data_IF_455791897456
#
_entry.id   IF_455791897456
#
_cell.length_a   1.000
_cell.length_b   1.000
_cell.length_c   1.000
_cell.angle_alpha   90.00
_cell.angle_beta   90.00
_cell.angle_gamma   90.00
#
_symmetry.space_group_name_H-M   'P 1'
#
loop_
_entity.id
_entity.type
_entity.pdbx_description
1 polymer ?
#
# COMPACT_ATOMS: atom_id res chain seq x y z
N UNK A 1 -35.97 5.80 -30.21
CA UNK A 1 -36.78 6.83 -28.97
C UNK A 1 -37.04 5.41 -28.03
N UNK A 2 -35.84 5.04 -27.29
CA UNK A 2 -36.42 4.34 -26.26
C UNK A 2 -35.55 4.39 -25.45
N UNK A 3 -35.53 4.83 -23.88
CA UNK A 3 -34.79 5.21 -23.14
C UNK A 3 -35.21 3.95 -22.05
N UNK A 4 -33.96 3.31 -22.20
CA UNK A 4 -33.99 1.76 -21.00
C UNK A 4 -33.38 2.55 -20.04
N UNK A 5 -33.47 2.87 -18.90
CA UNK A 5 -33.75 2.99 -17.41
C UNK A 5 -32.68 1.71 -16.83
N UNK A 6 -31.26 1.50 -16.87
CA UNK A 6 -30.95 0.35 -15.57
C UNK A 6 -31.01 0.97 -14.39
N UNK A 7 -31.93 -0.13 -14.49
CA UNK A 7 -32.00 -0.14 -12.28
C UNK A 7 -31.00 -0.74 -12.16
N UNK A 8 -30.33 0.12 -11.18
CA UNK A 8 -29.01 -0.16 -10.05
C UNK A 8 -30.06 -0.88 -8.94
N UNK A 9 -30.05 -2.49 -9.20
CA UNK A 9 -30.36 -3.38 -7.77
C UNK A 9 -28.99 -3.45 -6.47
N UNK A 10 -29.55 -2.39 -5.91
CA UNK A 10 -28.75 -2.49 -4.84
C UNK A 10 -29.26 -4.32 -3.70
N UNK A 11 -27.71 -4.64 -3.87
CA UNK A 11 -28.05 -6.04 -2.67
C UNK A 11 -27.88 -5.55 -1.47
N UNK A 12 -29.31 -5.77 -0.46
CA UNK A 12 -29.00 -5.81 0.81
C UNK A 12 -27.98 -7.01 1.39
N UNK A 13 -27.00 -7.02 2.03
CA UNK A 13 -26.06 -7.85 2.67
C UNK A 13 -27.22 -8.07 3.91
N UNK A 14 -27.70 -9.19 4.58
CA UNK A 14 -28.28 -9.36 5.71
C UNK A 14 -27.27 -9.37 7.31
N UNK A 15 -27.93 -8.63 7.87
CA UNK A 15 -26.84 -8.11 9.19
C UNK A 15 -27.13 -9.83 9.94
N UNK A 16 -25.87 -9.89 10.03
CA UNK A 16 -25.59 -11.58 11.38
C UNK A 16 -25.83 -11.02 12.53
N UNK A 17 -27.01 -11.29 13.24
CA UNK A 17 -27.78 -11.11 14.50
C UNK A 17 -26.58 -12.20 15.36
N UNK A 18 -26.18 -11.94 15.94
CA UNK A 18 -25.46 -12.32 17.20
C UNK A 18 -26.05 -12.61 18.43
N UNK A 19 -26.46 -14.10 18.22
CA UNK A 19 -27.47 -14.40 19.65
C UNK A 19 -26.25 -15.05 21.23
N UNK A 20 -26.65 -14.24 22.01
CA UNK A 20 -26.36 -14.08 23.40
C UNK A 20 -26.77 -15.08 23.74
N UNK A 21 -26.29 -16.23 24.21
CA UNK A 21 -26.50 -17.67 24.80
C UNK A 21 -26.63 -17.01 26.36
N UNK A 22 -27.54 -16.88 26.79
CA UNK A 22 -27.27 -16.73 28.85
C UNK A 22 -27.42 -18.10 29.32
N UNK A 23 -26.47 -18.56 30.01
CA UNK A 23 -26.36 -20.01 30.52
C UNK A 23 -26.32 -19.68 31.93
N UNK A 24 -27.44 -19.98 32.80
CA UNK A 24 -28.02 -19.70 34.02
C UNK A 24 -26.86 -21.31 34.65
N UNK A 25 -26.03 -21.61 35.66
CA UNK A 25 -25.91 -22.60 36.05
C UNK A 25 -25.39 -22.13 37.19
N UNK A 26 -25.82 -22.96 38.31
CA UNK A 26 -26.09 -22.38 39.90
C UNK A 26 -24.95 -23.30 40.45
N UNK A 27 -23.79 -22.62 41.16
CA UNK A 27 -23.08 -23.21 42.28
C UNK A 27 -21.71 -24.36 42.14
N UNK A 28 -20.66 -23.66 42.58
CA UNK A 28 -19.58 -24.04 43.70
C UNK A 28 -18.28 -23.52 43.58
N UNK A 29 -18.76 -22.41 44.94
CA UNK A 29 -17.21 -21.96 45.70
C UNK A 29 -15.77 -22.79 45.47
N UNK A 30 -14.88 -22.61 44.70
CA UNK A 30 -13.49 -22.65 44.38
C UNK A 30 -12.40 -21.82 43.77
N UNK A 31 -11.74 -21.27 44.31
CA UNK A 31 -11.11 -20.24 44.00
C UNK A 31 -10.42 -19.65 42.88
N UNK A 32 -11.15 -18.19 42.83
CA UNK A 32 -11.40 -18.27 41.12
C UNK A 32 -9.58 -17.50 41.12
N UNK A 33 -8.74 -17.92 40.51
CA UNK A 33 -7.85 -17.19 39.90
C UNK A 33 -8.80 -16.41 38.53
N UNK A 34 -8.17 -15.04 38.68
CA UNK A 34 -8.89 -14.14 38.00
C UNK A 34 -7.73 -14.07 36.34
N UNK A 35 -8.19 -15.25 35.35
CA UNK A 35 -7.91 -15.09 34.41
C UNK A 35 -7.78 -13.46 33.82
N UNK A 36 -7.00 -12.38 33.80
CA UNK A 36 -7.46 -11.23 33.18
C UNK A 36 -7.21 -11.33 32.12
N UNK A 37 -8.99 -11.21 31.97
CA UNK A 37 -9.30 -10.92 30.07
C UNK A 37 -8.27 -10.28 29.40
N UNK A 38 -7.34 -10.64 28.39
CA UNK A 38 -6.66 -10.06 27.38
C UNK A 38 -7.32 -8.14 27.35
N UNK A 39 -6.33 -7.75 27.77
CA UNK A 39 -6.45 -6.14 28.19
C UNK A 39 -6.82 -6.31 26.15
N UNK A 40 -8.11 -4.92 26.16
CA UNK A 40 -8.39 -5.19 24.88
C UNK A 40 -7.86 -4.09 24.26
N UNK A 41 -7.08 -3.92 22.93
CA UNK A 41 -6.37 -2.95 22.15
C UNK A 41 -7.06 -1.30 21.94
N UNK A 42 -6.51 -0.71 23.13
CA UNK A 42 -7.27 0.84 23.18
C UNK A 42 -6.64 1.80 21.73
N UNK A 43 -7.83 2.45 21.46
CA UNK A 43 -7.20 3.64 20.33
C UNK A 43 -6.52 4.42 20.69
N UNK A 44 -5.02 5.23 20.48
CA UNK A 44 -4.38 5.93 20.87
C UNK A 44 -4.49 7.24 20.10
N UNK A 45 -5.32 8.01 21.04
CA UNK A 45 -5.32 9.65 19.92
C UNK A 45 -3.82 10.38 19.97
N UNK A 46 -2.57 10.12 18.89
CA UNK A 46 -1.84 10.54 19.90
C UNK A 46 -1.21 11.27 18.13
N UNK A 47 -2.12 11.69 17.49
CA UNK A 47 -1.57 12.52 16.53
C UNK A 47 -1.86 14.05 16.75
N UNK A 48 -1.24 15.02 16.68
CA UNK A 48 -1.15 16.07 16.57
C UNK A 48 -1.10 17.15 16.01
N UNK A 49 -0.87 16.73 14.39
CA UNK A 49 -0.78 17.80 13.19
C UNK A 49 -0.86 16.92 12.05
N UNK A 50 -1.46 17.32 11.35
CA UNK A 50 -1.47 17.02 9.58
C UNK A 50 -1.19 18.33 8.77
N UNK A 51 -0.34 17.80 7.91
CA UNK A 51 0.26 18.60 6.57
C UNK A 51 -0.56 17.81 5.34
N UNK A 52 -0.50 18.73 4.18
CA UNK A 52 -1.20 18.33 2.78
C UNK A 52 -0.13 19.24 2.00
N UNK A 53 0.80 18.46 0.96
CA UNK A 53 1.50 19.41 -0.14
C UNK A 53 1.50 18.61 -1.26
N UNK A 54 1.21 19.44 -2.42
CA UNK A 54 1.62 19.07 -3.91
C UNK A 54 2.49 18.36 -4.38
N UNK A 55 3.30 17.71 -4.61
CA UNK A 55 4.11 16.42 -5.21
C UNK A 55 4.52 17.07 -6.58
N UNK A 56 3.15 17.01 -7.23
CA UNK A 56 3.31 16.75 -8.91
C UNK A 56 3.65 18.25 -9.37
N UNK A 57 3.10 19.61 -8.87
CA UNK A 57 3.10 20.66 -9.11
C UNK A 57 3.53 21.46 -7.56
N UNK A 58 4.53 21.66 -6.78
CA UNK A 58 4.60 22.12 -5.53
C UNK A 58 4.70 23.51 -5.57
N UNK A 59 5.03 24.33 -6.64
CA UNK A 59 4.79 25.90 -6.40
C UNK A 59 3.80 26.09 -7.44
N UNK A 60 3.14 25.45 -8.04
CA UNK A 60 1.69 25.61 -9.34
C UNK A 60 0.53 25.43 -8.54
N UNK A 61 -0.24 26.12 -8.93
CA UNK A 61 -1.98 25.39 -8.93
C UNK A 61 -1.95 23.57 -8.67
N UNK A 62 -2.87 23.59 -7.92
CA UNK A 62 -3.33 22.30 -7.29
C UNK A 62 -3.84 21.36 -8.49
N UNK A 63 -3.81 20.21 -8.81
CA UNK A 63 -4.78 19.95 -9.91
C UNK A 63 -5.77 18.14 -9.45
N UNK A 64 -6.52 18.63 -9.92
CA UNK A 64 -6.89 17.03 -9.76
C UNK A 64 -6.35 15.98 -10.77
N UNK A 65 -6.08 14.84 -10.33
CA UNK A 65 -5.22 13.57 -10.44
C UNK A 65 -3.42 14.11 -10.09
N UNK A 66 -3.29 15.18 -9.42
CA UNK A 66 -1.85 15.21 -8.81
C UNK A 66 -1.78 14.41 -7.64
N UNK A 67 -0.78 14.20 -7.49
CA UNK A 67 0.04 13.34 -6.23
C UNK A 67 -0.21 14.14 -5.15
N UNK A 68 -0.59 14.05 -4.05
CA UNK A 68 0.28 14.46 -2.71
C UNK A 68 0.89 14.07 -1.87
N UNK A 69 1.68 15.08 -0.53
CA UNK A 69 2.24 13.89 0.47
C UNK A 69 1.94 14.68 1.53
N UNK A 70 1.06 13.20 2.53
CA UNK A 70 0.49 13.68 3.71
C UNK A 70 1.51 13.39 4.45
N UNK A 71 1.82 14.36 5.85
CA UNK A 71 2.14 13.86 6.76
C UNK A 71 1.71 14.24 8.44
N UNK A 72 1.52 12.88 9.03
CA UNK A 72 1.29 13.59 10.12
C UNK A 72 1.75 12.85 11.31
N UNK A 73 1.95 14.32 12.02
CA UNK A 73 2.59 14.09 12.83
C UNK A 73 2.27 13.57 14.57
N UNK A 74 2.66 12.54 14.82
CA UNK A 74 2.22 11.75 16.21
C UNK A 74 3.08 12.14 17.91
N UNK A 75 2.62 12.17 18.72
CA UNK A 75 3.24 12.03 19.63
C UNK A 75 2.21 11.18 20.84
N UNK A 76 3.12 10.42 21.50
CA UNK A 76 2.43 9.38 23.17
C UNK A 76 3.18 10.00 23.90
N UNK A 77 3.75 11.46 24.20
CA UNK A 77 4.20 11.89 25.53
C UNK A 77 2.63 11.66 26.29
N UNK A 78 3.14 11.13 27.81
CA UNK A 78 2.13 11.15 28.52
C UNK A 78 0.98 10.22 28.39
N UNK A 79 0.83 9.78 27.17
CA UNK A 79 0.29 8.59 27.16
C UNK A 79 0.52 7.14 27.91
N UNK A 80 -0.72 6.71 28.26
CA UNK A 80 -0.06 4.98 28.43
C UNK A 80 -0.30 4.42 27.17
N UNK A 81 0.45 3.40 26.72
CA UNK A 81 0.61 3.00 25.38
C UNK A 81 1.04 1.46 25.73
N UNK A 82 0.36 0.35 25.20
CA UNK A 82 0.92 -0.72 24.70
C UNK A 82 0.61 -1.34 23.53
N UNK A 83 1.14 -2.84 23.27
CA UNK A 83 1.65 -3.57 22.19
C UNK A 83 0.41 -3.55 21.52
N UNK A 84 0.07 -3.48 20.49
CA UNK A 84 -1.21 -3.68 19.96
C UNK A 84 -2.32 -3.14 20.09
N UNK A 85 -1.89 -1.42 20.82
CA UNK A 85 -2.92 -0.38 20.81
C UNK A 85 -2.73 0.10 19.53
N UNK A 86 -4.12 1.10 19.24
CA UNK A 86 -4.23 1.25 17.64
C UNK A 86 -4.20 2.99 17.61
N UNK A 87 -4.52 3.26 16.33
CA UNK A 87 -4.40 4.36 15.36
C UNK A 87 -4.89 4.55 14.58
N UNK A 88 -6.04 5.08 14.27
CA UNK A 88 -6.50 5.26 12.86
C UNK A 88 -6.63 6.42 12.37
N UNK A 89 -6.90 6.84 11.06
CA UNK A 89 -6.73 8.33 10.57
C UNK A 89 -7.44 7.98 9.26
N UNK A 90 -8.77 8.48 9.45
CA UNK A 90 -10.33 8.53 8.07
C UNK A 90 -9.25 9.57 7.18
N UNK A 91 -9.36 9.41 5.70
CA UNK A 91 -8.84 10.24 4.88
C UNK A 91 -10.18 10.91 4.18
N UNK A 92 -10.14 12.26 4.18
CA UNK A 92 -11.23 12.88 2.82
C UNK A 92 -11.79 12.25 1.71
N UNK A 93 -12.78 12.47 1.55
CA UNK A 93 -13.27 11.41 0.28
C UNK A 93 -12.68 11.85 -1.30
N UNK A 94 -11.81 12.90 -1.27
CA UNK A 94 -11.53 13.40 -2.46
C UNK A 94 -9.53 12.90 -2.64
N UNK A 95 -9.34 11.87 -1.63
CA UNK A 95 -7.84 11.79 -1.52
C UNK A 95 -8.44 10.21 -1.61
N UNK A 96 -7.41 10.00 -2.90
CA UNK A 96 -7.41 8.59 -3.28
C UNK A 96 -5.65 7.22 -3.08
N UNK A 97 -6.24 6.42 -2.20
CA UNK A 97 -4.82 5.98 -2.35
C UNK A 97 -5.07 4.39 -2.80
N UNK A 98 -3.03 4.10 -2.93
CA UNK A 98 -3.19 2.52 -3.62
C UNK A 98 -3.19 2.20 -1.83
N UNK A 99 -3.06 1.02 -2.18
CA UNK A 99 -2.75 -0.63 -1.28
C UNK A 99 -1.33 -0.31 -0.72
N UNK A 100 -1.10 -0.09 0.92
CA UNK A 100 0.13 -0.40 1.19
C UNK A 100 0.03 -0.76 2.11
N UNK A 101 1.35 -1.31 2.87
CA UNK A 101 1.73 -1.76 4.17
C UNK A 101 2.91 -1.39 4.90
N UNK A 102 3.33 -0.61 5.31
CA UNK A 102 4.26 -0.24 5.84
C UNK A 102 4.59 -0.16 7.55
N UNK A 103 6.00 0.33 7.76
CA UNK A 103 6.40 0.31 9.29
C UNK A 103 7.01 2.04 9.59
N UNK A 104 6.74 1.94 10.79
CA UNK A 104 7.20 3.55 11.28
C UNK A 104 8.19 2.94 12.30
N UNK A 105 9.43 3.32 12.04
CA UNK A 105 10.99 3.08 12.06
C UNK A 105 11.93 3.93 13.11
N UNK A 106 12.22 3.41 14.08
CA UNK A 106 13.17 4.20 15.12
C UNK A 106 13.93 4.47 14.05
N UNK A 107 15.07 5.93 13.96
CA UNK A 107 15.96 6.20 12.94
C UNK A 107 17.20 6.09 13.51
N UNK A 108 17.33 5.74 14.85
CA UNK A 108 18.53 5.66 15.35
C UNK A 108 18.49 3.69 15.00
N UNK A 109 17.89 2.63 15.97
CA UNK A 109 17.85 1.57 15.77
C UNK A 109 17.56 0.62 15.02
N UNK A 110 16.45 1.46 13.99
CA UNK A 110 15.65 0.41 13.21
C UNK A 110 14.59 -0.27 13.93
N UNK A 111 14.33 0.29 15.26
CA UNK A 111 13.40 -0.45 15.31
C UNK A 111 11.77 -0.14 15.30
N UNK A 112 10.98 -1.43 15.08
CA UNK A 112 9.39 -1.19 14.50
C UNK A 112 8.90 -0.39 15.47
N UNK A 113 7.91 1.01 16.03
CA UNK A 113 7.11 1.13 16.94
C UNK A 113 6.11 1.09 15.84
N UNK A 114 5.35 1.26 15.03
CA UNK A 114 4.00 0.68 14.56
C UNK A 114 4.02 0.34 13.25
N UNK A 115 3.42 -0.62 12.82
CA UNK A 115 2.90 -1.43 11.42
C UNK A 115 1.76 -0.76 11.05
N UNK A 116 1.49 -0.10 9.58
CA UNK A 116 0.55 0.74 9.43
C UNK A 116 0.13 -0.34 7.92
N UNK A 117 -1.12 -0.06 7.46
CA UNK A 117 -1.72 -0.49 6.71
C UNK A 117 -3.12 0.18 5.99
N UNK A 118 -3.35 0.31 4.85
CA UNK A 118 -3.80 1.40 3.84
C UNK A 118 -4.59 0.61 2.92
N UNK A 119 -6.18 0.44 2.34
CA UNK A 119 -6.79 -0.15 1.59
C UNK A 119 -6.47 0.83 0.35
N UNK A 120 -6.32 0.14 -0.93
CA UNK A 120 -6.42 1.09 -2.32
C UNK A 120 -7.76 1.47 -2.65
N UNK A 121 -8.31 2.65 -2.91
CA UNK A 121 -9.31 3.45 -3.11
C UNK A 121 -9.37 5.13 -2.38
N UNK A 122 -10.61 5.43 -2.34
CA UNK A 122 -11.33 7.06 -1.92
C UNK A 122 -11.51 7.03 -0.85
N UNK A 123 -11.22 8.22 0.56
CA UNK A 123 -11.30 8.15 1.82
C UNK A 123 -11.29 6.80 2.65
N UNK A 124 -10.09 6.45 2.45
CA UNK A 124 -9.81 5.68 3.00
C UNK A 124 -9.44 5.37 4.41
N UNK A 125 -8.90 4.37 5.74
CA UNK A 125 -8.75 4.49 6.97
C UNK A 125 -7.26 4.02 6.41
N UNK A 126 -6.66 4.57 7.05
CA UNK A 126 -5.06 4.37 7.49
C UNK A 126 -4.88 4.02 8.89
N UNK A 127 -4.41 2.44 8.93
CA UNK A 127 -4.95 1.81 10.46
C UNK A 127 -3.13 1.18 10.87
N UNK A 128 -2.82 1.65 11.92
CA UNK A 128 -1.74 1.69 12.53
C UNK A 128 -1.92 0.80 14.11
N UNK A 129 -1.03 -0.11 14.30
CA UNK A 129 -0.93 -0.80 15.37
C UNK A 129 0.46 -0.47 16.28
N UNK A 130 0.39 -0.54 17.17
CA UNK A 130 1.86 -0.47 18.63
C UNK A 130 2.57 -1.75 18.30
N UNK A 131 3.62 -2.16 18.29
CA UNK A 131 4.61 -3.47 18.47
C UNK A 131 5.12 -3.22 19.95
N UNK A 132 5.89 -4.28 20.14
CA UNK A 132 6.71 -4.23 21.42
C UNK A 132 7.79 -3.43 21.37
N UNK A 133 7.92 -2.06 20.66
CA UNK A 133 8.97 -1.15 20.99
C UNK A 133 8.03 -0.31 21.99
N UNK A 134 6.80 0.10 22.17
CA UNK A 134 6.87 0.32 23.51
C UNK A 134 6.26 -0.21 24.60
N UNK A 135 7.06 -1.06 25.00
CA UNK A 135 7.36 -1.84 25.95
C UNK A 135 8.64 -1.60 26.59
N UNK A 136 9.77 -1.45 25.21
CA UNK A 136 10.82 -0.69 25.91
C UNK A 136 11.20 0.95 25.60
N UNK A 137 10.17 1.71 24.81
CA UNK A 137 10.33 3.08 24.67
C UNK A 137 8.86 3.88 25.43
N UNK A 138 9.48 4.70 25.93
CA UNK A 138 8.23 6.34 26.28
C UNK A 138 8.23 7.06 25.39
N UNK A 139 6.94 7.79 25.56
CA UNK A 139 7.32 9.15 24.31
C UNK A 139 7.50 9.03 23.36
N UNK A 140 7.20 7.90 22.29
CA UNK A 140 7.29 7.58 21.08
C UNK A 140 6.87 9.08 20.36
N UNK A 141 7.54 9.93 19.62
CA UNK A 141 6.94 10.64 18.88
C UNK A 141 7.54 10.81 17.09
N UNK A 142 7.23 11.05 15.84
CA UNK A 142 7.59 10.86 15.01
C UNK A 142 6.26 11.11 13.73
N UNK A 143 6.79 10.94 12.70
CA UNK A 143 5.91 11.63 11.34
C UNK A 143 5.14 10.24 10.66
N UNK A 144 4.34 10.32 10.64
CA UNK A 144 3.65 9.12 9.57
C UNK A 144 3.45 9.98 8.41
N UNK A 145 3.95 9.29 7.25
CA UNK A 145 3.93 9.70 5.77
C UNK A 145 2.96 8.39 5.16
N UNK A 146 1.93 9.52 4.09
CA UNK A 146 1.57 8.71 3.11
C UNK A 146 1.47 9.57 1.46
N UNK A 147 1.40 8.83 0.67
CA UNK A 147 1.38 9.23 -0.83
C UNK A 147 -0.62 9.03 -1.00
N UNK A 148 -0.66 10.47 -1.93
CA UNK A 148 -2.51 10.17 -2.55
C UNK A 148 -2.71 11.05 -3.08
N UNK A 149 -3.57 10.74 -4.25
CA UNK A 149 -3.78 11.78 -5.45
C UNK A 149 -5.45 12.03 -5.20
N UNK A 150 -5.36 13.60 -5.69
CA UNK A 150 -6.09 14.65 -5.12
C UNK A 150 -7.08 13.87 -6.51
N UNK A 151 -8.77 13.60 -6.68
CA UNK A 151 -9.88 12.89 -7.65
C UNK A 151 -10.79 13.42 -8.03
N UNK A 152 -10.80 14.69 -6.87
CA UNK A 152 -11.95 15.72 -6.96
C UNK A 152 -11.62 17.35 -7.21
N UNK A 153 -12.53 18.22 -7.73
CA UNK A 153 -12.20 19.45 -7.61
C UNK A 153 -12.71 19.67 -6.10
N UNK A 154 -12.40 20.97 -5.67
CA UNK A 154 -12.70 21.19 -4.00
C UNK A 154 -13.52 22.76 -4.24
N UNK A 155 -13.52 22.85 -3.08
CA UNK A 155 -14.43 24.62 -2.96
C UNK A 155 -13.21 24.84 -2.12
N UNK A 156 -12.29 24.57 -1.15
CA UNK A 156 -12.05 24.58 -0.18
C UNK A 156 -10.43 24.22 -0.38
N UNK A 157 -9.25 24.44 0.37
CA UNK A 157 -7.99 24.38 0.10
C UNK A 157 -7.98 23.68 1.48
N UNK A 158 -9.01 23.68 2.45
CA UNK A 158 -8.82 22.50 3.81
C UNK A 158 -9.66 21.41 3.51
N UNK A 159 -8.46 20.35 3.91
CA UNK A 159 -9.31 18.99 4.27
C UNK A 159 -8.97 18.36 5.89
N UNK A 160 -10.34 18.04 6.25
CA UNK A 160 -10.42 17.34 7.70
C UNK A 160 -10.01 16.03 7.42
N UNK A 161 -9.12 15.50 8.47
CA UNK A 161 -8.85 14.12 8.97
C UNK A 161 -9.11 14.07 10.00
N UNK A 162 -10.15 12.50 10.02
CA UNK A 162 -10.91 12.16 11.62
C UNK A 162 -9.96 11.24 12.07
N UNK A 163 -9.51 11.28 13.22
CA UNK A 163 -8.35 10.58 14.32
C UNK A 163 -9.68 9.44 15.27
N UNK A 164 -9.18 8.32 15.30
CA UNK A 164 -10.09 7.40 16.01
C UNK A 164 -11.63 7.69 16.21
N UNK A 165 -11.90 7.31 14.89
CA UNK A 165 -13.28 7.86 14.46
C UNK A 165 -14.28 8.93 15.23
N UNK A 166 -13.38 10.23 15.81
CA UNK A 166 -14.28 10.87 16.74
C UNK A 166 -13.07 12.59 16.71
N UNK A 167 -12.09 12.36 16.81
CA UNK A 167 -11.34 13.91 16.76
C UNK A 167 -10.90 14.07 15.10
N UNK A 168 -11.03 15.32 14.93
CA UNK A 168 -10.62 16.03 13.66
C UNK A 168 -9.70 16.62 13.54
N UNK A 169 -8.48 16.85 12.65
CA UNK A 169 -7.63 17.45 12.24
C UNK A 169 -7.58 17.84 10.91
N UNK A 170 -7.21 19.46 10.68
CA UNK A 170 -7.37 20.01 9.41
C UNK A 170 -5.96 20.08 8.98
N UNK A 171 -5.97 20.04 7.70
CA UNK A 171 -4.27 20.69 7.23
C UNK A 171 -5.04 21.26 5.37
N UNK A 172 -4.44 22.82 5.42
CA UNK A 172 -4.69 23.17 4.16
C UNK A 172 -3.55 22.65 2.87
N UNK A 173 -4.06 22.71 1.68
CA UNK A 173 -2.97 22.33 0.80
C UNK A 173 -2.98 24.38 0.09
N UNK A 174 -0.94 24.02 0.62
CA UNK A 174 -0.95 25.28 -0.42
C UNK A 174 -0.89 26.01 -1.77
N UNK A 175 -1.45 27.03 -2.23
CA UNK A 175 -1.89 27.45 -3.37
C UNK A 175 -3.30 27.18 -3.52
N UNK A 176 -4.05 27.21 -3.13
CA UNK A 176 -5.64 27.50 -3.35
C UNK A 176 -6.00 26.19 -3.63
N UNK A 177 -7.53 26.05 -3.43
CA UNK A 177 -8.26 24.77 -3.95
C UNK A 177 -8.05 24.00 -5.12
N UNK A 178 -8.18 22.93 -5.00
CA UNK A 178 -8.44 21.69 -6.33
C UNK A 178 -9.48 22.18 -7.57
N UNK A 179 -8.50 22.69 -8.93
CA UNK A 179 -9.12 23.06 -9.67
C UNK A 179 -8.95 21.80 -10.96
N UNK A 180 -9.83 21.76 -11.60
CA UNK A 180 -9.32 21.32 -13.18
C UNK A 180 -8.21 21.42 -13.61
N UNK A 181 -7.62 20.66 -14.30
CA UNK A 181 -6.43 21.07 -15.55
C UNK A 181 -7.25 21.49 -16.72
N UNK A 182 -6.99 22.85 -17.25
CA UNK A 182 -7.61 23.01 -18.38
C UNK A 182 -7.01 22.89 -19.12
N UNK A 183 -5.56 23.37 -19.23
CA UNK A 183 -4.43 23.07 -19.83
C UNK A 183 -4.09 21.75 -20.13
N UNK A 184 -4.85 20.94 -21.36
CA UNK A 184 -4.45 19.06 -21.72
C UNK A 184 -3.34 19.39 -22.26
N UNK A 185 -2.69 18.03 -21.90
CA UNK A 185 -1.32 18.21 -22.23
C UNK A 185 -1.48 17.46 -23.90
N UNK A 186 -1.31 17.86 -24.92
CA UNK A 186 -1.38 17.58 -26.29
C UNK A 186 -0.34 17.31 -27.03
N UNK A 187 0.64 16.41 -26.87
CA UNK A 187 1.82 16.05 -27.75
C UNK A 187 1.29 16.35 -29.06
N UNK A 188 2.52 17.18 -30.08
CA UNK A 188 2.44 17.40 -31.50
C UNK A 188 3.33 16.21 -32.15
N UNK A 189 3.89 15.15 -31.41
CA UNK A 189 4.32 14.35 -31.90
C UNK A 189 4.08 12.79 -31.29
N UNK A 190 4.62 11.96 -31.42
CA UNK A 190 4.47 10.50 -30.93
C UNK A 190 4.52 10.51 -29.34
N UNK A 191 3.85 10.20 -28.52
CA UNK A 191 4.29 10.30 -26.54
C UNK A 191 3.64 8.97 -26.26
N UNK A 192 4.13 8.39 -25.48
CA UNK A 192 4.00 7.49 -24.67
C UNK A 192 4.03 8.33 -23.12
N UNK A 193 2.42 7.84 -22.28
CA UNK A 193 2.24 7.82 -21.16
C UNK A 193 1.98 6.42 -20.06
N UNK A 194 2.34 6.58 -19.27
CA UNK A 194 2.01 5.45 -18.40
C UNK A 194 2.06 5.46 -16.85
N UNK A 195 1.09 4.83 -16.41
CA UNK A 195 1.29 4.73 -14.66
C UNK A 195 0.77 3.34 -13.62
N UNK A 196 1.39 3.34 -12.93
CA UNK A 196 0.48 1.97 -11.95
C UNK A 196 -0.91 2.33 -11.28
N UNK A 197 -1.19 1.08 -11.63
CA UNK A 197 -3.08 1.26 -11.43
C UNK A 197 -3.30 0.93 -9.85
N UNK A 198 -4.22 1.94 -9.68
CA UNK A 198 -4.87 2.62 -8.33
C UNK A 198 -5.48 1.30 -7.56
N UNK A 199 -5.83 0.40 -8.16
CA UNK A 199 -7.04 -0.45 -7.55
C UNK A 199 -6.55 -1.78 -6.59
N UNK A 200 -5.41 -1.41 -6.15
CA UNK A 200 -4.82 -2.68 -4.99
C UNK A 200 -4.08 -3.58 -6.05
N UNK A 201 -3.72 -3.33 -7.25
CA UNK A 201 -3.09 -3.94 -8.08
C UNK A 201 -1.68 -3.48 -8.33
N UNK A 202 -0.59 -3.48 -7.74
CA UNK A 202 0.68 -2.71 -7.68
C UNK A 202 1.97 -4.02 -9.01
N UNK A 203 0.89 -5.01 -9.25
CA UNK A 203 1.38 -5.23 -10.64
C UNK A 203 1.00 -4.76 -11.65
N UNK A 204 0.21 -4.11 -12.27
CA UNK A 204 -0.57 -3.70 -12.98
C UNK A 204 -0.17 -2.13 -13.36
N UNK A 205 -0.45 -2.23 -14.79
CA UNK A 205 -0.03 -0.19 -15.21
C UNK A 205 -0.92 -0.26 -16.55
N UNK A 206 -1.09 1.00 -16.65
CA UNK A 206 -1.85 1.68 -17.41
C UNK A 206 -1.19 2.37 -18.51
N UNK A 207 -1.05 1.90 -20.19
CA UNK A 207 -0.38 2.61 -21.03
C UNK A 207 -0.99 3.55 -21.83
N UNK A 208 -0.48 4.93 -22.38
CA UNK A 208 -1.42 5.42 -23.34
C UNK A 208 -0.43 6.22 -24.54
N UNK A 209 -0.38 5.54 -25.33
CA UNK A 209 0.38 6.29 -27.07
C UNK A 209 -0.79 7.28 -27.45
N UNK A 210 -0.07 8.86 -27.31
CA UNK A 210 -0.56 9.61 -27.77
C UNK A 210 -0.10 9.66 -29.46
N UNK A 211 -1.27 9.40 -30.42
CA UNK A 211 -0.86 9.70 -31.82
C UNK A 211 -1.28 10.74 -32.62
N UNK A 212 -0.66 11.74 -32.72
CA UNK A 212 -0.98 13.00 -33.67
C UNK A 212 -0.88 12.68 -35.09
N UNK A 213 -2.26 12.83 -35.61
CA UNK A 213 -2.09 12.06 -37.26
C UNK A 213 -1.17 13.08 -38.21
N UNK A 214 -1.80 14.05 -37.99
CA UNK A 214 -1.01 15.43 -38.67
C UNK A 214 0.24 15.13 -38.76
N UNK A 215 1.76 14.32 -38.56
CA UNK A 215 2.81 13.91 -38.49
C UNK A 215 2.58 12.04 -39.24
N UNK A 216 1.97 11.63 -39.99
CA UNK A 216 1.62 11.00 -40.39
C UNK A 216 1.54 10.90 -41.78
N UNK A 217 2.39 10.66 -42.68
CA UNK A 217 2.13 10.79 -43.96
C UNK A 217 1.78 9.72 -44.57
N UNK A 218 1.81 8.25 -44.36
CA UNK A 218 1.49 6.98 -44.62
C UNK A 218 -0.20 7.08 -44.88
N UNK A 219 -0.75 6.19 -45.11
CA UNK A 219 -2.10 5.89 -45.72
C UNK A 219 -2.29 4.95 -43.94
N UNK A 220 -1.42 4.43 -43.21
CA UNK A 220 -1.51 3.45 -42.32
C UNK A 220 -1.01 3.82 -41.26
N UNK A 221 -1.74 4.21 -40.31
CA UNK A 221 -1.03 4.14 -38.83
C UNK A 221 -0.22 3.10 -38.12
N UNK A 222 0.32 2.13 -37.76
CA UNK A 222 1.07 1.64 -37.25
C UNK A 222 1.83 1.43 -36.02
N UNK A 223 1.66 1.16 -34.80
CA UNK A 223 2.29 1.31 -33.54
C UNK A 223 3.09 -0.42 -33.54
N UNK A 224 4.05 -0.24 -33.06
CA UNK A 224 4.97 -1.81 -32.45
C UNK A 224 5.44 -1.08 -31.53
N UNK A 225 4.52 -2.04 -30.56
CA UNK A 225 4.74 -1.62 -28.46
C UNK A 225 5.76 -2.89 -28.25
N UNK A 226 6.98 -2.19 -27.31
CA UNK A 226 7.46 -3.13 -26.85
C UNK A 226 7.92 -3.15 -25.16
N UNK A 227 7.91 -4.42 -24.70
CA UNK A 227 7.44 -4.24 -23.44
C UNK A 227 8.84 -4.64 -22.54
N UNK A 228 9.38 -4.01 -21.40
CA UNK A 228 10.56 -4.31 -21.16
C UNK A 228 10.43 -5.69 -20.18
N UNK A 229 11.59 -6.38 -20.48
CA UNK A 229 11.88 -7.56 -20.03
C UNK A 229 12.74 -7.73 -18.47
N UNK A 230 13.07 -6.53 -18.16
CA UNK A 230 13.64 -6.31 -16.75
C UNK A 230 12.58 -6.90 -15.78
N UNK A 231 12.53 -7.55 -14.39
CA UNK A 231 11.99 -7.79 -13.58
C UNK A 231 11.36 -9.17 -14.02
N UNK A 232 11.86 -9.59 -14.69
CA UNK A 232 10.69 -10.91 -15.53
C UNK A 232 9.60 -10.47 -16.59
N UNK A 233 9.47 -9.31 -17.02
CA UNK A 233 8.67 -8.85 -17.76
C UNK A 233 7.61 -8.33 -17.36
N UNK A 234 7.05 -7.95 -18.26
CA UNK A 234 4.87 -8.25 -18.48
C UNK A 234 4.00 -8.42 -19.83
N UNK A 235 3.21 -8.61 -19.71
CA UNK A 235 2.28 -9.06 -21.06
C UNK A 235 1.04 -7.92 -20.80
N UNK A 236 0.49 -7.98 -22.14
CA UNK A 236 -1.18 -7.29 -21.94
C UNK A 236 -2.19 -8.16 -20.63
N UNK A 237 -2.41 -7.36 -20.03
CA UNK A 237 -3.67 -7.92 -18.77
C UNK A 237 -4.67 -8.64 -19.33
N UNK A 238 -4.99 -9.59 -19.13
CA UNK A 238 -5.99 -10.54 -19.39
C UNK A 238 -7.13 -10.96 -17.85
N UNK A 239 -8.19 -9.80 -17.76
CA UNK A 239 -9.34 -10.59 -16.51
C UNK A 239 -9.65 -11.81 -17.06
N UNK A 240 -9.92 -12.82 -15.76
CA UNK A 240 -10.48 -14.20 -15.71
C UNK A 240 -11.94 -14.03 -16.47
N UNK A 241 -11.92 -14.64 -17.52
CA UNK A 241 -12.81 -14.85 -18.69
C UNK A 241 -13.13 -13.48 -19.78
N UNK A 242 -11.88 -12.73 -19.96
CA UNK A 242 -11.71 -12.02 -20.96
C UNK A 242 -10.29 -11.82 -21.85
N UNK A 243 -10.49 -11.80 -22.79
CA UNK A 243 -8.75 -11.33 -23.45
C UNK A 243 -8.65 -10.31 -23.45
N UNK A 244 -6.88 -9.84 -23.32
CA UNK A 244 -6.24 -8.81 -22.90
C UNK A 244 -6.64 -7.13 -24.08
N UNK A 245 -6.95 -7.59 -25.59
CA UNK A 245 -8.04 -6.78 -26.49
C UNK A 245 -9.41 -6.04 -26.03
N UNK A 246 -9.72 -6.92 -25.05
CA UNK A 246 -11.20 -6.27 -24.72
C UNK A 246 -10.99 -4.68 -24.16
N UNK A 247 -9.83 -4.90 -23.36
CA UNK A 247 -9.65 -3.58 -22.53
C UNK A 247 -8.85 -2.42 -23.29
N UNK A 248 -8.02 -2.70 -24.66
CA UNK A 248 -8.09 -1.91 -25.63
C UNK A 248 -8.84 -1.38 -26.32
N UNK A 249 -8.26 -0.04 -25.79
CA UNK A 249 -9.11 1.07 -26.77
C UNK A 249 -8.79 2.23 -27.67
N UNK A 250 -8.73 2.24 -28.56
CA UNK A 250 -8.54 3.48 -29.64
C UNK A 250 -9.56 4.93 -29.61
N UNK A 251 -9.24 5.61 -28.86
CA UNK A 251 -10.12 6.85 -29.08
C UNK A 251 -9.71 7.82 -29.94
N UNK A 252 -10.69 8.62 -30.38
CA UNK A 252 -10.25 9.46 -31.63
C UNK A 252 -11.20 11.14 -31.23
N UNK A 253 -10.54 12.04 -31.48
CA UNK A 253 -11.29 12.93 -31.56
C UNK A 253 -10.47 13.84 -33.24
N UNK A 254 -11.39 14.43 -33.50
CA UNK A 254 -11.71 14.67 -34.55
C UNK A 254 -10.32 15.64 -34.95
N UNK A 255 -9.84 16.40 -34.39
CA UNK A 255 -8.57 17.47 -34.37
C UNK A 255 -7.75 17.57 -33.04
N UNK A 256 -6.86 18.45 -33.29
CA UNK A 256 -5.87 18.40 -32.17
C UNK A 256 -6.70 19.42 -30.78
N UNK A 257 -7.17 20.26 -31.59
CA UNK A 257 -8.16 21.28 -30.91
C UNK A 257 -8.99 20.42 -30.11
N UNK A 258 -9.92 19.73 -30.69
CA UNK A 258 -10.94 18.93 -29.89
C UNK A 258 -10.36 18.01 -28.84
N UNK A 259 -9.00 17.60 -29.01
CA UNK A 259 -8.63 16.73 -28.03
C UNK A 259 -7.42 17.56 -26.90
N UNK A 260 -7.51 19.02 -27.34
CA UNK A 260 -7.08 19.87 -26.14
C UNK A 260 -8.08 20.56 -25.23
N UNK A 261 -9.20 20.44 -25.98
CA UNK A 261 -10.74 20.92 -25.48
C UNK A 261 -10.80 19.91 -24.24
N UNK A 262 -10.59 18.82 -24.40
CA UNK A 262 -11.08 17.48 -23.32
C UNK A 262 -9.88 17.16 -22.56
N UNK A 263 -9.33 17.40 -21.56
CA UNK A 263 -8.15 17.23 -20.80
C UNK A 263 -8.37 16.03 -19.83
N UNK A 264 -9.80 15.94 -19.77
CA UNK A 264 -9.84 14.49 -19.24
C UNK A 264 -9.89 13.38 -19.92
N UNK A 265 -9.99 13.53 -21.40
CA UNK A 265 -9.71 12.69 -22.52
C UNK A 265 -12.02 11.78 -22.75
N UNK A 266 -12.62 12.53 -21.83
CA UNK A 266 -14.26 11.90 -22.11
C UNK A 266 -15.20 12.57 -23.35
N UNK A 267 -14.40 13.63 -24.36
CA UNK A 267 -15.53 13.78 -25.30
C UNK A 267 -14.55 13.38 -26.21
N UNK A 268 -14.39 11.87 -26.30
CA UNK A 268 -14.07 11.60 -27.92
C UNK A 268 -14.95 11.63 -28.94
N UNK A 269 -14.78 11.81 -30.30
CA UNK A 269 -15.31 11.44 -31.13
C UNK A 269 -15.97 9.98 -31.45
N UNK A 270 -15.04 8.74 -31.67
CA UNK A 270 -14.90 7.71 -31.46
C UNK A 270 -14.59 6.75 -30.15
N UNK A 271 -14.98 5.83 -29.73
CA UNK A 271 -14.06 4.60 -28.97
C UNK A 271 -13.85 3.33 -29.48
N UNK A 272 -12.80 3.02 -30.02
CA UNK A 272 -12.67 1.74 -30.99
C UNK A 272 -12.25 0.79 -30.21
N UNK A 273 -12.89 -0.44 -30.44
CA UNK A 273 -12.18 -1.59 -29.76
C UNK A 273 -11.40 -2.39 -30.73
N UNK A 274 -10.57 -3.07 -30.59
CA UNK A 274 -10.30 -4.24 -31.28
C UNK A 274 -10.84 -4.65 -32.36
N UNK A 275 -10.26 -4.89 -33.42
CA UNK A 275 -10.95 -5.19 -34.62
C UNK A 275 -12.64 -5.16 -34.82
N UNK A 276 -12.45 -3.44 -34.45
CA UNK A 276 -13.89 -2.44 -34.78
C UNK A 276 -13.42 -1.17 -35.98
N UNK A 277 -14.42 -0.92 -36.19
CA UNK A 277 -14.18 -0.13 -37.94
C UNK A 277 -13.70 1.55 -37.50
N UNK A 278 -12.80 1.88 -38.08
CA UNK A 278 -12.24 2.74 -38.21
C UNK A 278 -11.96 3.82 -39.52
N UNK A 279 -12.09 4.94 -39.94
CA UNK A 279 -11.75 5.67 -40.97
C UNK A 279 -11.91 4.68 -42.22
N UNK A 280 -12.57 4.14 -42.19
CA UNK A 280 -13.07 3.30 -43.49
C UNK A 280 -12.68 1.78 -43.68
N UNK A 281 -11.84 1.61 -42.71
CA UNK A 281 -11.08 0.09 -42.17
C UNK A 281 -11.09 -0.39 -41.20
N UNK A 282 -10.03 -1.53 -40.54
CA UNK A 282 -10.46 -1.73 -38.86
C UNK A 282 -9.44 -1.44 -38.26
N UNK A 283 -9.27 -1.56 -37.00
CA UNK A 283 -8.37 -0.58 -35.88
C UNK A 283 -8.12 -2.77 -35.63
N UNK A 284 -6.16 -2.63 -36.14
CA UNK A 284 -6.24 -4.26 -35.70
C UNK A 284 -5.22 -4.24 -34.60
N UNK A 285 -4.95 -5.32 -33.76
CA UNK A 285 -3.95 -5.03 -32.86
C UNK A 285 -3.72 -6.94 -32.71
N UNK A 286 -2.64 -7.16 -33.10
CA UNK A 286 -1.53 -8.34 -32.65
C UNK A 286 -0.88 -8.75 -31.75
N UNK A 287 -0.82 -9.64 -30.62
CA UNK A 287 0.39 -9.98 -29.58
C UNK A 287 1.80 -10.42 -30.24
N UNK A 288 2.50 -10.47 -29.63
CA UNK A 288 4.17 -10.69 -30.19
C UNK A 288 4.94 -11.09 -28.44
N UNK A 289 5.84 -11.70 -29.00
CA UNK A 289 6.30 -11.90 -27.56
C UNK A 289 6.77 -11.38 -26.77
N UNK A 290 6.80 -9.89 -27.33
CA UNK A 290 7.30 -8.77 -26.83
C UNK A 290 6.72 -7.53 -26.56
N UNK A 291 5.13 -7.62 -27.13
CA UNK A 291 4.64 -6.47 -26.77
C UNK A 291 3.20 -7.10 -27.80
N UNK A 292 3.03 -5.80 -28.45
CA UNK A 292 1.87 -5.91 -29.47
C UNK A 292 2.27 -5.12 -31.32
N UNK A 293 1.80 -5.67 -32.09
CA UNK A 293 1.77 -4.39 -33.34
C UNK A 293 -0.03 -4.19 -33.65
N UNK A 294 -0.01 -2.81 -33.49
CA UNK A 294 -1.02 -2.32 -33.80
C UNK A 294 -1.28 -1.80 -35.19
N UNK A 295 -2.52 -1.48 -35.66
CA UNK A 295 -2.41 -0.48 -37.11
C UNK A 295 -3.92 -0.33 -37.40
N UNK A 296 -3.94 0.93 -38.36
CA UNK A 296 -5.37 1.17 -38.26
C UNK A 296 -5.37 2.35 -39.78
N UNK A 297 -6.17 2.18 -40.46
CA UNK A 297 -6.40 3.52 -41.90
C UNK A 297 -6.43 4.88 -41.19
N UNK A 298 -5.15 6.08 -41.73
CA UNK A 298 -5.04 7.13 -41.45
C UNK A 298 -6.27 7.81 -42.15
N UNK A 299 -6.95 8.73 -40.89
CA UNK A 299 -7.83 9.12 -41.86
C UNK A 299 -7.32 10.69 -42.74
N UNK A 300 -6.20 11.19 -42.97
CA UNK A 300 -5.95 12.05 -43.57
C UNK A 300 -6.82 13.24 -43.22
N UNK A 301 -6.97 13.76 -42.08
CA UNK A 301 -8.21 14.95 -41.81
C UNK A 301 -7.55 15.44 -40.62
N UNK A 302 -6.29 15.00 -39.89
CA UNK A 302 -5.38 15.89 -39.17
C UNK A 302 -5.85 15.54 -37.77
N UNK A 303 -6.83 14.39 -37.45
CA UNK A 303 -7.40 13.85 -36.26
C UNK A 303 -6.48 13.82 -35.30
N UNK A 304 -6.85 13.61 -33.95
CA UNK A 304 -6.00 13.17 -33.04
C UNK A 304 -6.20 11.61 -32.04
N UNK A 305 -5.26 11.00 -32.10
CA UNK A 305 -5.70 9.30 -31.29
C UNK A 305 -5.15 9.18 -30.16
N UNK A 306 -5.69 8.37 -28.81
CA UNK A 306 -5.29 7.80 -27.90
C UNK A 306 -5.08 6.43 -28.01
N UNK A 307 -4.21 5.40 -27.90
CA UNK A 307 -4.10 4.21 -27.84
C UNK A 307 -3.92 3.46 -26.15
N UNK A 308 -5.04 3.55 -25.68
CA UNK A 308 -5.23 3.05 -24.02
C UNK A 308 -5.22 0.98 -24.62
N UNK A 309 -4.09 1.16 -23.69
CA UNK A 309 -3.85 -0.77 -23.18
C UNK A 309 -3.66 -0.78 -21.05
N UNK A 310 -3.61 -1.72 -20.96
CA UNK A 310 -3.12 -2.27 -19.54
C UNK A 310 -2.64 -3.54 -19.76
N UNK A 311 -1.53 -3.59 -18.98
CA UNK A 311 -0.74 -4.83 -18.55
C UNK A 311 -0.59 -4.66 -17.57
N UNK A 312 0.37 -6.51 -17.27
CA UNK A 312 0.75 -7.04 -15.76
C UNK A 312 1.85 -7.60 -15.73
N UNK A 313 2.52 -7.70 -14.60
CA UNK A 313 3.49 -8.49 -14.93
C UNK A 313 3.91 -9.94 -14.72
N UNK A 314 4.20 -10.65 -15.31
CA UNK A 314 4.90 -12.11 -15.33
C UNK A 314 4.73 -12.70 -14.11
N UNK A 315 5.75 -11.98 -13.16
CA UNK A 315 6.13 -12.18 -11.72
C UNK A 315 5.01 -11.25 -10.47
N UNK A 316 4.35 -11.11 -10.32
CA UNK A 316 3.29 -9.84 -9.49
C UNK A 316 4.82 -9.54 -8.13
N UNK A 317 5.04 -10.79 -7.82
CA UNK A 317 6.00 -10.78 -6.38
C UNK A 317 7.07 -9.78 -6.87
N UNK A 318 7.71 -8.89 -8.37
CA UNK A 318 8.69 -8.12 -8.81
C UNK A 318 7.80 -6.91 -8.91
N UNK A 319 6.95 -6.33 -8.32
CA UNK A 319 6.33 -5.40 -8.28
C UNK A 319 7.07 -4.40 -7.02
N UNK A 320 7.93 -4.58 -6.38
CA UNK A 320 8.75 -3.62 -5.34
C UNK A 320 9.13 -2.48 -5.74
N UNK A 321 9.00 -1.53 -4.38
CA UNK A 321 9.64 -0.60 -4.38
C UNK A 321 10.92 -0.07 -4.77
N UNK A 322 11.07 0.84 -6.27
CA UNK A 322 12.25 1.03 -6.41
C UNK A 322 12.34 0.29 -7.71
N UNK A 323 11.70 -0.38 -8.46
CA UNK A 323 11.53 -1.03 -9.38
C UNK A 323 11.11 -0.32 -10.76
N UNK A 324 11.76 -0.60 -12.04
CA UNK A 324 11.22 0.33 -13.01
C UNK A 324 11.44 -0.25 -13.67
N UNK A 325 9.98 0.00 -14.81
CA UNK A 325 9.66 -0.53 -16.21
C UNK A 325 9.41 0.26 -17.01
N UNK A 326 10.28 0.11 -17.80
CA UNK A 326 9.76 0.99 -19.31
C UNK A 326 8.85 0.03 -20.39
N UNK A 327 8.63 0.90 -21.16
CA UNK A 327 7.56 0.74 -22.58
C UNK A 327 7.80 1.24 -23.22
N UNK A 328 7.86 1.16 -24.66
CA UNK A 328 8.63 1.58 -25.98
C UNK A 328 7.58 1.39 -26.94
N UNK A 329 7.01 3.09 -27.45
CA UNK A 329 6.53 2.13 -28.46
C UNK A 329 7.02 3.08 -30.16
N UNK A 330 6.94 2.45 -31.34
CA UNK A 330 7.11 3.29 -32.75
C UNK A 330 5.86 2.95 -33.28
N UNK A 331 5.89 4.72 -33.47
CA UNK A 331 4.24 4.72 -34.14
C UNK A 331 4.61 5.47 -35.51
N UNK A 332 5.12 5.11 -36.72
CA UNK A 332 5.30 5.00 -38.10
C UNK A 332 6.63 5.53 -38.05
N UNK A 333 7.42 5.09 -37.24
CA UNK A 333 9.26 5.15 -37.12
C UNK A 333 9.41 6.27 -35.73
N UNK A 334 7.86 7.54 -35.71
CA UNK A 334 8.39 7.82 -34.22
C UNK A 334 8.64 7.00 -33.22
N UNK A 335 10.21 7.23 -32.11
CA UNK A 335 9.93 6.62 -30.72
C UNK A 335 9.43 7.31 -29.87
N UNK A 336 7.96 6.22 -29.37
CA UNK A 336 8.11 7.13 -27.51
C UNK A 336 8.19 5.98 -26.47
N UNK A 337 8.84 6.52 -25.33
CA UNK A 337 8.96 5.67 -24.32
C UNK A 337 8.39 6.27 -23.14
N UNK A 338 7.78 5.38 -22.04
CA UNK A 338 7.95 5.82 -20.48
C UNK A 338 8.62 4.88 -19.65
N UNK A 339 8.90 5.08 -18.59
CA UNK A 339 9.33 4.51 -17.67
C UNK A 339 8.79 4.53 -16.41
N UNK A 340 7.85 3.52 -15.53
CA UNK A 340 6.94 3.77 -14.39
C UNK A 340 7.92 3.18 -13.48
N UNK A 341 8.23 3.85 -12.05
CA UNK A 341 8.61 3.58 -10.74
C UNK A 341 7.87 3.31 -10.29
N UNK A 342 7.53 1.84 -8.93
CA UNK A 342 7.28 1.39 -7.72
C UNK A 342 7.31 1.99 -7.03
N UNK A 343 6.98 3.26 -6.49
CA UNK A 343 7.15 4.27 -5.84
C UNK A 343 6.91 3.86 -4.58
N UNK A 344 7.04 4.21 -3.30
CA UNK A 344 6.51 4.40 -1.91
C UNK A 344 5.47 4.82 -1.68
N UNK A 345 4.21 4.31 -1.12
CA UNK A 345 2.88 4.82 -0.56
C UNK A 345 2.85 5.75 0.92
N UNK A 346 3.46 4.36 1.22
CA UNK A 346 3.31 5.16 3.07
C UNK A 346 5.17 4.49 3.54
N UNK A 347 5.44 5.28 4.56
CA UNK A 347 6.54 5.09 5.43
C UNK A 347 6.16 6.32 6.67
N UNK A 348 7.41 6.27 7.87
CA UNK A 348 7.24 6.84 9.14
C UNK A 348 8.27 6.58 10.10
N UNK A 349 9.37 7.56 10.37
CA UNK A 349 9.85 7.70 11.29
C UNK A 349 9.58 7.80 12.95
N UNK A 350 10.39 7.76 13.84
CA UNK A 350 9.88 7.30 15.49
C UNK A 350 11.27 7.72 15.89
N UNK A 351 11.30 8.86 17.20
CA UNK A 351 12.33 8.67 17.77
C UNK A 351 11.24 8.29 19.72
N UNK A 352 11.94 7.51 20.21
CA UNK A 352 11.39 7.28 21.47
C UNK A 352 12.51 7.28 22.52
N UNK A 353 11.96 7.60 24.01
CA UNK A 353 13.18 7.62 24.97
C UNK A 353 12.99 5.90 25.52
N UNK A 354 13.94 5.88 25.92
CA UNK A 354 14.33 4.44 26.70
C UNK A 354 13.52 4.11 28.39
N UNK A 355 12.93 3.37 28.16
CA UNK A 355 12.44 3.42 29.93
C UNK A 355 13.30 2.96 30.56
N UNK A 356 13.54 3.32 31.86
CA UNK A 356 14.55 3.27 32.42
C UNK A 356 14.54 1.79 33.27
N UNK A 357 15.57 0.92 32.80
CA UNK A 357 15.90 -0.30 33.61
C UNK A 357 15.07 0.00 34.89
N UNK A 358 14.61 -1.08 35.10
CA UNK A 358 14.03 -0.71 36.96
C UNK A 358 15.27 -1.14 37.86
N UNK A 359 16.01 -0.12 38.98
CA UNK A 359 17.12 -0.57 39.47
C UNK A 359 16.65 -1.85 39.97
N UNK A 360 17.67 -2.32 40.17
CA UNK A 360 16.85 -4.11 41.36
C UNK A 360 16.84 -3.41 42.63
N UNK A 361 15.94 -3.83 43.72
CA UNK A 361 15.24 -3.74 44.69
C UNK A 361 16.37 -4.42 45.26
N UNK A 362 17.74 -3.96 46.55
CA UNK A 362 18.20 -4.56 46.41
C UNK A 362 17.55 -5.78 47.53
N UNK A 363 18.06 -7.27 47.48
CA UNK A 363 17.63 -7.88 47.68
C UNK A 363 18.23 -7.64 49.42
N UNK A 364 17.10 -7.79 50.21
CA UNK A 364 17.04 -8.22 51.96
C UNK A 364 18.64 -8.39 52.41
N UNK A 365 19.37 -7.89 52.41
CA UNK A 365 20.94 -9.44 52.92
C UNK A 365 20.21 -9.77 54.19
N UNK A 366 20.37 -11.02 54.33
CA UNK A 366 20.14 -11.93 55.35
C UNK A 366 20.32 -11.69 56.38
N UNK A 367 19.90 -11.03 57.50
CA UNK A 367 19.68 -10.82 58.70
C UNK A 367 20.29 -12.02 59.78
N UNK A 368 22.19 -11.85 59.86
CA UNK A 368 22.16 -13.28 60.40
C UNK A 368 21.91 -13.17 61.74
N UNK A 369 20.88 -14.07 62.06
CA UNK A 369 20.42 -15.13 63.67
C UNK A 369 21.63 -15.46 64.44
N UNK A 370 21.55 -14.35 65.13
CA UNK A 370 22.83 -14.76 66.43
C UNK A 370 22.35 -16.04 66.69
N UNK A 371 23.17 -17.39 66.79
CA UNK A 371 23.21 -18.38 67.51
C UNK A 371 22.88 -18.45 68.54
N UNK A 372 21.68 -18.90 69.18
CA UNK A 372 21.04 -19.39 70.45
C UNK A 372 22.18 -20.45 71.10
N UNK A 373 22.60 -20.14 72.54
CA UNK A 373 23.99 -21.52 73.03
C UNK A 373 23.00 -22.67 73.08
N UNK A 374 23.88 -23.58 72.51
CA UNK A 374 23.40 -25.27 72.42
C UNK A 374 23.51 -25.47 73.83
N UNK A 375 22.72 -26.70 74.23
CA UNK A 375 22.77 -27.70 75.74
C UNK A 375 23.67 -28.08 75.41
N UNK A 376 24.85 -28.33 75.68
CA UNK A 376 25.91 -29.48 76.16
C UNK A 376 24.94 -30.94 76.10
N UNK A 377 25.35 -31.86 75.36
CA UNK A 377 25.40 -33.22 75.51
C UNK A 377 26.61 -34.34 75.42
N UNK A 378 26.58 -35.04 76.44
CA UNK A 378 27.55 -35.84 76.52
C UNK A 378 27.79 -37.22 75.39
N UNK A 379 29.25 -37.68 75.38
CA UNK A 379 29.42 -38.22 74.28
C UNK A 379 28.81 -39.96 74.40
N UNK A 380 28.55 -40.56 72.71
CA UNK A 380 28.39 -41.90 72.99
C UNK A 380 29.40 -42.58 72.29
N UNK A 381 29.79 -43.71 72.02
CA UNK A 381 31.01 -44.11 70.94
C UNK A 381 30.38 -44.75 69.76
N UNK A 382 31.46 -45.15 68.93
CA UNK A 382 31.18 -44.97 67.73
C UNK A 382 31.03 -46.72 67.19
N UNK A 383 30.53 -47.54 66.47
CA UNK A 383 30.54 -48.59 65.31
C UNK A 383 30.08 -48.51 63.93
N UNK A 384 30.38 -49.34 63.38
CA UNK A 384 31.18 -49.30 61.90
C UNK A 384 30.59 -48.85 60.56
N UNK A 385 30.98 -48.92 59.41
CA UNK A 385 31.41 -48.50 58.14
C UNK A 385 30.74 -50.43 57.77
N UNK A 386 30.07 -50.76 56.44
CA UNK A 386 31.12 -50.56 55.04
C UNK A 386 30.48 -49.83 54.04
N UNK A 387 30.72 -49.03 53.18
CA UNK A 387 31.55 -49.75 51.96
C UNK A 387 30.56 -50.18 50.41
N UNK A 388 30.95 -49.11 49.46
CA UNK A 388 30.87 -50.17 48.18
C UNK A 388 29.52 -49.41 47.23
N UNK A 389 29.34 -49.35 46.22
CA UNK A 389 30.46 -48.48 44.71
C UNK A 389 29.63 -47.91 43.66
N UNK A 390 30.27 -47.49 43.11
CA UNK A 390 30.37 -46.51 41.99
C UNK A 390 30.32 -47.63 41.24
N UNK A 391 29.72 -47.91 39.86
CA UNK A 391 30.11 -46.91 38.59
C UNK A 391 29.79 -46.06 38.04
N UNK A 392 30.04 -45.09 36.91
CA UNK A 392 30.20 -44.33 35.73
C UNK A 392 30.40 -45.62 34.79
N UNK A 393 30.08 -45.13 33.46
CA UNK A 393 30.10 -44.03 32.63
C UNK A 393 29.34 -44.84 31.15
N UNK A 394 28.44 -44.14 30.19
CA UNK A 394 29.10 -44.20 29.31
C UNK A 394 28.24 -42.98 27.75
N UNK A 395 29.18 -42.46 27.09
CA UNK A 395 28.69 -41.67 26.12
C UNK A 395 28.16 -42.64 24.92
N UNK A 396 27.45 -41.99 23.73
CA UNK A 396 27.29 -42.27 22.84
C UNK A 396 27.11 -41.07 21.51
N UNK A 397 27.71 -40.78 21.08
CA UNK A 397 27.72 -39.80 19.50
C UNK A 397 27.46 -40.88 18.81
N UNK A 398 26.40 -40.04 17.86
CA UNK A 398 26.05 -40.25 16.73
C UNK A 398 25.51 -39.57 15.69
N UNK A 399 26.47 -38.55 14.50
CA UNK A 399 25.34 -37.99 13.62
C UNK A 399 25.35 -38.49 12.55
N UNK A 400 24.72 -38.04 11.37
CA UNK A 400 24.61 -38.50 10.35
C UNK A 400 24.32 -37.34 9.30
N UNK A 401 25.29 -37.70 8.55
CA UNK A 401 25.68 -36.73 7.40
C UNK A 401 25.05 -36.75 6.25
N UNK A 402 25.14 -36.07 5.23
CA UNK A 402 23.87 -35.25 3.75
C UNK A 402 24.71 -36.46 3.06
N UNK A 403 22.93 -36.92 2.04
CA UNK A 403 23.70 -37.62 0.69
C UNK A 403 23.12 -36.48 -0.37
N UNK A 404 23.90 -36.16 -0.82
CA UNK A 404 23.35 -35.52 -2.35
C UNK A 404 23.20 -36.45 -3.21
N UNK A 405 22.01 -36.10 -3.73
CA UNK A 405 22.00 -36.52 -5.50
C UNK A 405 21.05 -35.82 -6.44
N UNK A 406 21.95 -35.67 -7.75
CA UNK A 406 21.59 -34.96 -8.84
C UNK A 406 21.52 -36.18 -9.71
N UNK A 407 20.51 -36.40 -11.09
CA UNK A 407 20.72 -35.41 -12.14
C UNK A 407 19.45 -34.50 -12.53
#
# INVERSE_FOLDING_TARGET
>A
MDLDVMSVRTRRVPLATVVACSLVGVGALTGIASLAAPAQAAEINAITNATIRNRSTPAGPNYVYDNYNLTFAFDTTGKAVAENDTLSIQLPSELRTRAASFNVTDRDTGGVALTCSIPAGEGQVLSCAFTDYVTTHDNARGDIHLVADMVRQTTTDTFSFTINHSVEIDATVPNGNIVKNTNGYAPETAYKNGWQLHEGHTERFTWEIYIPERQIQSDTISVTDTFDTAHGGYKLFNEPGANALQRTRLYKWNSLDDFKADPEHQNYAESIKVNGSVNGGTFTLTETSEGFVASFPNSKNDAYYLLEYYTELNVPANATIGSTFKNTAVVNGQVAEKTIAIETVGWGDVDGELKATPTPTPTPTPTTSTPSPTPSVTPSTPTPSPSTSSPTPSASTSTPTPSATTP
#
